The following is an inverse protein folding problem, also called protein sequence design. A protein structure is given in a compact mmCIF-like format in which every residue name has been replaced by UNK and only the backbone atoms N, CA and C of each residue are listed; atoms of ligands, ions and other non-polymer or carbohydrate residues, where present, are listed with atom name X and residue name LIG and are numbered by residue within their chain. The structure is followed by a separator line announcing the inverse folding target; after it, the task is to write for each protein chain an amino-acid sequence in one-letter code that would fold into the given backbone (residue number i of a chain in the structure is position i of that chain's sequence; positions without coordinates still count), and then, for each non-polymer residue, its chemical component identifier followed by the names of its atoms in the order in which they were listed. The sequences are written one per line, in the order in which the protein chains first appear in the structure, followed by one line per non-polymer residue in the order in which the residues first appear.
data_IF_551754643113
#
_entry.id   IF_551754643113
#
_cell.length_a   1.000
_cell.length_b   1.000
_cell.length_c   1.000
_cell.angle_alpha   90.00
_cell.angle_beta   90.00
_cell.angle_gamma   90.00
#
_symmetry.space_group_name_H-M   'P 1'
#
loop_
_entity.id
_entity.type
_entity.pdbx_description
1 polymer ?
#
# COMPACT_ATOMS: atom_id res chain seq x y z
N UNK A 1 -26.69 1.17 -6.41
CA UNK A 1 -24.90 1.39 -6.60
C UNK A 1 -24.76 0.18 -6.23
N UNK A 2 -23.85 -0.52 -6.73
CA UNK A 2 -23.19 -2.40 -7.30
C UNK A 2 -22.82 -2.11 -5.42
N UNK A 3 -23.37 -3.36 -4.82
CA UNK A 3 -23.52 -3.55 -3.18
C UNK A 3 -21.63 -4.39 -3.33
N UNK A 4 -21.31 -4.51 -4.78
CA UNK A 4 -20.20 -5.81 -4.77
C UNK A 4 -18.75 -4.82 -5.19
N UNK A 5 -18.86 -3.78 -5.10
CA UNK A 5 -18.07 -2.57 -5.72
C UNK A 5 -16.60 -2.21 -4.90
N UNK A 6 -17.17 -2.84 -3.51
CA UNK A 6 -16.06 -2.29 -2.51
C UNK A 6 -16.62 -3.47 -1.14
N UNK A 7 -15.61 -3.44 -0.56
CA UNK A 7 -15.85 -4.65 0.22
C UNK A 7 -16.71 -3.99 1.58
N UNK A 8 -17.55 -4.48 2.74
CA UNK A 8 -18.37 -3.93 3.04
C UNK A 8 -17.78 -2.77 4.75
N UNK A 9 -17.09 -3.52 5.01
CA UNK A 9 -15.69 -2.59 6.23
C UNK A 9 -15.20 -1.30 5.15
N UNK A 10 -14.69 -1.83 4.04
CA UNK A 10 -14.15 0.09 3.68
C UNK A 10 -15.63 0.98 3.30
N UNK A 11 -16.91 0.04 2.93
CA UNK A 11 -18.07 1.00 2.56
C UNK A 11 -18.29 2.09 3.75
N UNK A 12 -18.49 1.24 4.83
CA UNK A 12 -19.04 1.57 6.38
C UNK A 12 -17.99 2.51 6.73
N UNK A 13 -16.34 2.41 6.81
CA UNK A 13 -15.47 2.96 6.97
C UNK A 13 -15.42 4.58 6.09
N UNK A 14 -15.87 4.42 4.70
CA UNK A 14 -15.56 5.38 3.92
C UNK A 14 -16.91 6.57 4.49
N UNK A 15 -17.99 5.92 4.79
CA UNK A 15 -19.29 6.52 5.40
C UNK A 15 -19.29 7.21 6.43
N UNK A 16 -18.29 7.62 7.31
CA UNK A 16 -17.85 7.42 8.76
C UNK A 16 -18.57 6.81 9.74
N UNK A 17 -19.01 6.09 8.97
CA UNK A 17 -19.72 5.00 10.36
C UNK A 17 -18.70 4.18 11.31
N UNK A 18 -18.90 4.20 12.56
CA UNK A 18 -18.05 2.95 13.27
C UNK A 18 -17.88 1.64 13.15
N UNK A 19 -17.00 0.93 12.83
CA UNK A 19 -17.04 -0.46 12.41
C UNK A 19 -15.58 -0.68 13.08
N UNK A 20 -15.45 -1.70 13.27
CA UNK A 20 -14.65 -2.94 14.05
C UNK A 20 -13.22 -2.90 12.64
N UNK A 21 -11.91 -2.59 13.37
CA UNK A 21 -10.76 -3.24 11.97
C UNK A 21 -10.42 -4.63 11.96
N UNK A 22 -10.77 -5.25 10.88
CA UNK A 22 -10.34 -6.68 10.44
C UNK A 22 -9.08 -6.40 10.46
N UNK A 23 -8.63 -7.41 11.35
CA UNK A 23 -7.25 -7.77 10.91
C UNK A 23 -7.18 -8.81 9.90
N UNK A 24 -6.07 -8.18 8.75
CA UNK A 24 -5.84 -8.72 7.70
C UNK A 24 -5.21 -10.21 7.92
N UNK A 25 -5.16 -11.21 7.35
CA UNK A 25 -3.98 -12.44 8.10
C UNK A 25 -3.28 -12.62 6.42
N UNK A 26 -2.45 -11.62 6.74
CA UNK A 26 -1.41 -11.97 5.64
C UNK A 26 0.13 -12.37 6.40
N UNK A 27 0.93 -13.50 5.09
CA UNK A 27 1.86 -13.93 5.99
C UNK A 27 3.14 -12.79 5.14
N UNK A 28 3.37 -12.59 6.80
CA UNK A 28 4.31 -10.78 6.62
C UNK A 28 5.90 -11.40 5.99
N UNK A 29 6.66 -10.68 5.11
CA UNK A 29 7.99 -10.96 4.59
C UNK A 29 8.72 -10.59 5.92
N UNK A 30 9.76 -11.62 5.36
CA UNK A 30 10.81 -11.95 6.97
C UNK A 30 12.01 -10.45 6.62
N UNK A 31 11.86 -10.03 5.12
CA UNK A 31 12.76 -9.10 5.21
C UNK A 31 11.34 -8.10 4.20
N UNK A 32 11.35 -6.48 4.73
CA UNK A 32 11.12 -5.57 3.76
C UNK A 32 12.01 -4.97 2.27
N UNK A 33 13.03 -5.78 2.71
CA UNK A 33 13.91 -4.84 1.28
C UNK A 33 13.23 -5.30 -0.22
N UNK A 34 13.65 -4.94 -0.78
CA UNK A 34 12.86 -4.68 -2.17
C UNK A 34 14.36 -4.97 -3.02
N UNK A 35 14.75 -5.60 -4.09
CA UNK A 35 15.24 -5.74 -5.38
C UNK A 35 15.25 -4.41 -6.06
N UNK A 36 16.50 -3.44 -6.09
CA UNK A 36 16.37 -2.33 -7.07
C UNK A 36 16.06 -1.08 -6.27
N UNK A 37 15.43 -1.36 -5.14
CA UNK A 37 14.86 -0.32 -4.30
C UNK A 37 16.07 0.41 -3.26
N UNK A 38 16.06 1.17 -2.54
CA UNK A 38 16.89 1.47 -1.00
C UNK A 38 16.47 0.90 -0.50
N UNK A 39 17.17 0.59 0.74
CA UNK A 39 17.00 0.15 1.73
C UNK A 39 15.95 1.33 2.95
N UNK A 40 14.88 0.56 3.41
CA UNK A 40 13.85 1.10 3.73
C UNK A 40 14.39 1.87 5.32
N UNK A 41 13.89 2.69 5.63
CA UNK A 41 14.28 3.17 6.88
C UNK A 41 13.31 2.44 8.21
N UNK A 42 13.48 2.89 9.51
CA UNK A 42 12.66 2.32 11.02
C UNK A 42 10.65 2.82 10.03
N UNK A 43 10.50 4.23 9.94
CA UNK A 43 9.26 5.00 9.83
C UNK A 43 8.89 4.15 8.47
N UNK A 44 9.42 4.04 7.80
CA UNK A 44 9.17 3.37 6.19
C UNK A 44 8.58 1.93 6.24
N UNK A 45 9.50 1.06 7.13
CA UNK A 45 9.46 -0.22 7.13
C UNK A 45 8.22 -0.92 8.18
N UNK A 46 8.05 0.53 8.80
CA UNK A 46 6.28 0.39 9.76
C UNK A 46 5.20 0.77 9.33
N UNK A 47 5.62 1.37 8.30
CA UNK A 47 4.20 1.91 7.08
C UNK A 47 4.33 0.85 6.43
N UNK A 48 5.03 0.39 5.79
CA UNK A 48 4.69 -1.21 5.08
C UNK A 48 4.05 -2.46 5.90
N UNK A 49 4.78 -2.46 6.80
CA UNK A 49 4.47 -3.72 7.69
C UNK A 49 2.67 -3.30 8.06
N UNK A 50 2.57 -1.93 8.43
CA UNK A 50 1.12 -1.52 8.75
C UNK A 50 0.11 -1.82 7.86
N UNK A 51 0.65 -0.99 6.61
CA UNK A 51 -0.33 -1.59 5.27
C UNK A 51 -0.92 -2.92 4.88
N UNK A 52 0.84 -3.76 5.07
CA UNK A 52 -0.17 -5.04 4.32
C UNK A 52 -0.96 -5.81 5.17
N UNK A 53 -1.35 -5.49 7.03
CA UNK A 53 -2.07 -5.93 8.06
C UNK A 53 -3.20 -5.11 7.74
N UNK A 54 -3.89 -3.86 7.50
CA UNK A 54 -4.86 -3.16 7.40
C UNK A 54 -5.51 -3.05 5.94
N UNK A 55 -7.01 -3.21 5.89
CA UNK A 55 -7.48 -2.90 4.67
C UNK A 55 -7.40 -1.71 4.50
N UNK A 56 -7.83 -0.51 5.30
CA UNK A 56 -7.59 0.90 4.90
C UNK A 56 -5.91 1.51 5.19
N UNK A 57 -4.80 2.43 4.85
CA UNK A 57 -4.05 2.94 5.43
C UNK A 57 -3.77 4.14 4.74
N UNK A 58 -3.45 4.97 5.71
CA UNK A 58 -3.21 6.22 5.03
C UNK A 58 -1.76 6.58 5.78
N UNK A 59 -0.70 7.01 4.21
CA UNK A 59 0.81 7.53 4.63
C UNK A 59 0.51 8.70 4.03
N UNK A 60 1.47 9.28 5.39
CA UNK A 60 1.85 10.82 5.35
C UNK A 60 3.41 11.16 5.12
N UNK A 61 4.05 12.05 4.91
CA UNK A 61 5.08 12.68 4.93
C UNK A 61 5.08 13.64 3.89
N UNK A 62 6.06 14.69 4.80
CA UNK A 62 6.84 15.73 4.02
C UNK A 62 7.40 15.25 2.37
N UNK A 63 7.57 16.46 1.73
CA UNK A 63 8.41 16.24 0.58
C UNK A 63 10.27 15.70 0.84
N UNK A 64 10.52 14.59 -0.06
CA UNK A 64 11.77 14.41 0.00
C UNK A 64 11.61 12.71 0.87
N UNK A 65 10.65 12.39 1.73
CA UNK A 65 11.07 11.46 2.71
C UNK A 65 10.77 10.34 2.31
N UNK A 66 10.82 10.04 0.97
CA UNK A 66 10.56 8.48 0.08
C UNK A 66 9.27 7.49 0.17
N UNK A 67 8.39 8.38 0.11
CA UNK A 67 6.86 8.34 0.46
C UNK A 67 6.88 7.19 -1.33
N UNK A 68 7.35 7.46 -2.71
CA UNK A 68 7.29 6.86 -3.91
C UNK A 68 8.12 5.33 -3.47
N UNK A 69 9.43 5.81 -2.74
CA UNK A 69 9.93 4.11 -2.45
C UNK A 69 9.17 3.09 -1.43
N UNK A 70 8.94 3.86 -0.51
CA UNK A 70 7.54 3.21 0.24
C UNK A 70 6.78 2.81 -0.37
N UNK A 71 5.72 3.48 -1.15
CA UNK A 71 4.78 2.75 -1.93
C UNK A 71 5.13 1.61 -3.07
N UNK A 72 6.57 2.07 -3.72
CA UNK A 72 7.18 0.92 -4.59
C UNK A 72 6.94 0.09 -3.86
N UNK A 73 7.80 -0.42 -2.72
CA UNK A 73 7.72 -1.46 -1.56
C UNK A 73 6.21 -2.11 -1.20
N UNK A 74 5.65 -1.46 -0.97
CA UNK A 74 3.93 -1.74 -0.71
C UNK A 74 3.46 -2.52 -1.59
N UNK A 75 3.49 -1.96 -2.95
CA UNK A 75 2.98 -2.67 -4.17
C UNK A 75 3.85 -4.31 -4.32
N UNK A 76 5.32 -4.04 -4.62
CA UNK A 76 6.13 -5.21 -4.58
C UNK A 76 5.60 -6.51 -3.87
N UNK A 77 5.48 -5.91 -2.36
CA UNK A 77 4.84 -6.95 -1.55
C UNK A 77 3.44 -7.35 -1.83
N UNK A 78 2.30 -6.57 -2.14
CA UNK A 78 0.94 -7.16 -2.27
C UNK A 78 1.17 -7.97 -3.65
N UNK A 79 1.77 -7.46 -4.51
CA UNK A 79 1.46 -8.10 -5.89
C UNK A 79 2.60 -9.79 -5.31
N UNK A 80 3.63 -9.87 -4.87
CA UNK A 80 4.23 -11.17 -4.49
C UNK A 80 3.23 -11.59 -3.35
N UNK A 81 2.30 -11.52 -2.54
CA UNK A 81 0.94 -12.39 -2.09
C UNK A 81 0.33 -13.04 -3.12
N UNK A 82 0.33 -12.70 -4.25
CA UNK A 82 -0.19 -13.64 -5.17
C UNK A 82 -1.80 -13.58 -5.06
N UNK A 83 -2.49 -12.70 -4.42
CA UNK A 83 -4.21 -12.43 -4.54
C UNK A 83 -4.55 -11.57 -5.52
N UNK A 84 -3.74 -11.31 -6.42
CA UNK A 84 -4.79 -10.57 -7.82
C UNK A 84 -3.53 -9.66 -8.39
N UNK A 85 -3.90 -8.49 -9.44
CA UNK A 85 -3.57 -7.94 -10.20
C UNK A 85 -3.73 -6.74 -8.53
N UNK A 86 -2.58 -6.06 -8.64
CA UNK A 86 -2.71 -4.36 -8.01
C UNK A 86 -2.64 -3.48 -8.62
N UNK A 87 -3.84 -2.52 -7.84
CA UNK A 87 -4.18 -1.25 -9.06
C UNK A 87 -3.22 -0.17 -8.99
N UNK A 88 -2.48 0.70 -9.76
CA UNK A 88 -1.65 1.36 -8.68
C UNK A 88 -2.23 2.93 -9.53
N UNK A 89 -2.63 4.21 -8.79
CA UNK A 89 -2.89 5.31 -9.44
C UNK A 89 -2.55 6.59 -8.55
N UNK A 90 -2.54 7.58 -9.49
CA UNK A 90 -2.26 8.94 -9.36
C UNK A 90 -2.98 9.90 -9.82
N UNK A 91 -3.20 11.23 -9.02
CA UNK A 91 -4.11 12.57 -10.21
C UNK A 91 -3.22 13.20 -11.08
N UNK A 92 -2.24 12.49 -11.29
CA UNK A 92 -1.18 12.91 -12.73
C UNK A 92 -0.34 12.03 -13.02
N UNK A 93 -0.15 12.43 -14.63
CA UNK A 93 0.34 11.44 -15.39
C UNK A 93 2.22 11.09 -14.88
N UNK A 94 2.24 12.16 -14.30
CA UNK A 94 3.95 12.51 -14.29
C UNK A 94 4.23 11.30 -12.44
N UNK A 95 3.22 11.57 -11.46
CA UNK A 95 3.20 10.76 -10.96
C UNK A 95 2.77 9.36 -10.76
N UNK A 96 2.08 9.02 -11.58
CA UNK A 96 2.31 7.38 -12.28
C UNK A 96 3.59 6.80 -12.68
N UNK A 97 4.24 7.92 -13.76
CA UNK A 97 5.39 7.29 -14.63
C UNK A 97 6.51 6.96 -13.59
N UNK A 98 6.81 8.28 -12.31
CA UNK A 98 7.51 7.94 -11.08
C UNK A 98 7.56 6.67 -10.86
N UNK A 99 6.03 6.36 -10.45
CA UNK A 99 5.35 5.21 -9.45
C UNK A 99 5.99 3.74 -10.36
N UNK A 100 5.68 4.06 -11.74
CA UNK A 100 5.65 2.57 -12.73
C UNK A 100 7.80 2.57 -12.99
N UNK A 101 8.18 3.37 -13.05
CA UNK A 101 9.29 3.42 -12.86
C UNK A 101 10.55 2.75 -11.85
N UNK A 102 9.59 2.93 -10.29
CA UNK A 102 9.91 2.83 -9.27
C UNK A 102 9.55 0.96 -8.96
N UNK A 103 8.50 0.68 -9.80
CA UNK A 103 7.84 -0.51 -9.68
C UNK A 103 8.57 -1.90 -10.74
N UNK A 104 9.58 -1.20 -11.57
CA UNK A 104 9.80 -1.75 -12.53
C UNK A 104 11.42 -2.25 -12.00
N UNK A 105 12.00 -1.17 -11.65
CA UNK A 105 13.28 -1.65 -11.11
C UNK A 105 13.20 -2.68 -10.02
#
# INVERSE_FOLDING_TARGET
VDETSVSGYLYHKLCGHEVEEPVLRVQLPRRFSVPGLPELNHSQTNAVKSVLQKPISLIQGPPGTGKTVTSASIVYHLAKAGQGQVLVAAPSNVAVDQLAEKIHQ
#
